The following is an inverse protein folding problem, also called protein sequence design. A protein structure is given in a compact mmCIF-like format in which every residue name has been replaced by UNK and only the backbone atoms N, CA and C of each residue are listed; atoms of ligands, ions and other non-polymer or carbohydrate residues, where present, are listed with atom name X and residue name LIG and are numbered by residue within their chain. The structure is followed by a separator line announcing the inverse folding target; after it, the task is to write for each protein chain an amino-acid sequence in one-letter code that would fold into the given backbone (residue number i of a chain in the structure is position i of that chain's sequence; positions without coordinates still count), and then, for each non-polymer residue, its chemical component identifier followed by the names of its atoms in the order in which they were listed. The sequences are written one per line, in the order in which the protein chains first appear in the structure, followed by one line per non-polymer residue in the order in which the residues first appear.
data_IF_851687530988
#
_entry.id   IF_851687530988
#
_cell.length_a   1.000
_cell.length_b   1.000
_cell.length_c   1.000
_cell.angle_alpha   90.00
_cell.angle_beta   90.00
_cell.angle_gamma   90.00
#
_symmetry.space_group_name_H-M   'P 1'
#
loop_
_entity.id
_entity.type
_entity.pdbx_description
1 polymer ?
#
# COMPACT_ATOMS: atom_id res chain seq x y z
N UNK A 1 22.94 20.82 -9.89
CA UNK A 1 21.73 19.63 -9.73
C UNK A 1 21.40 19.21 -8.03
N UNK A 2 20.46 20.02 -8.30
CA UNK A 2 20.18 20.04 -6.81
C UNK A 2 20.23 18.91 -5.75
N UNK A 3 21.05 18.32 -5.04
CA UNK A 3 21.10 17.41 -4.01
C UNK A 3 19.03 17.23 -3.16
N UNK A 4 18.87 16.48 -3.63
CA UNK A 4 17.46 16.17 -2.93
C UNK A 4 17.88 15.60 -1.52
N UNK A 5 17.87 16.47 -0.87
CA UNK A 5 18.11 16.72 0.82
C UNK A 5 17.31 15.09 1.21
N UNK A 6 17.62 13.95 1.42
CA UNK A 6 16.71 12.75 1.76
C UNK A 6 15.91 13.09 3.18
N UNK A 7 14.99 13.49 3.44
CA UNK A 7 14.00 13.95 4.49
C UNK A 7 14.19 12.30 4.92
N UNK A 8 14.35 12.68 6.55
CA UNK A 8 13.88 11.15 7.22
C UNK A 8 12.94 10.44 6.88
N UNK A 9 13.13 9.64 6.50
CA UNK A 9 12.23 8.41 5.68
C UNK A 9 11.25 8.43 6.92
N UNK A 10 9.41 8.40 6.80
CA UNK A 10 8.61 8.28 7.62
C UNK A 10 8.65 7.14 7.77
N UNK A 11 8.01 6.27 8.97
CA UNK A 11 7.44 5.47 9.45
C UNK A 11 6.56 4.88 7.75
N UNK A 12 5.55 5.67 7.78
CA UNK A 12 4.97 5.83 6.08
C UNK A 12 5.90 5.07 4.90
N UNK A 13 6.81 6.39 4.52
CA UNK A 13 7.53 5.41 3.68
C UNK A 13 8.44 4.65 3.86
N UNK A 14 9.20 4.00 5.43
CA UNK A 14 10.04 2.80 5.19
C UNK A 14 8.86 2.07 4.75
N UNK A 15 7.06 1.52 4.83
CA UNK A 15 6.29 0.20 4.42
C UNK A 15 6.12 0.87 3.26
N UNK A 16 6.01 1.92 2.61
CA UNK A 16 5.78 1.74 1.32
C UNK A 16 6.82 1.50 0.31
N UNK A 17 8.22 1.85 0.97
CA UNK A 17 9.45 1.32 0.54
C UNK A 17 9.50 -0.34 0.39
N UNK A 18 8.86 -1.26 1.85
CA UNK A 18 9.00 -2.24 1.54
C UNK A 18 8.39 -2.76 0.37
N UNK A 19 6.91 -2.54 0.31
CA UNK A 19 6.28 -3.00 -0.88
C UNK A 19 6.66 -2.74 -2.52
N UNK A 20 7.39 -1.51 -2.57
CA UNK A 20 8.12 -1.77 -3.69
C UNK A 20 9.38 -2.34 -4.17
N UNK A 21 9.96 -2.70 -3.31
CA UNK A 21 11.62 -3.35 -3.38
C UNK A 21 11.42 -4.70 -2.85
N UNK A 22 10.87 -4.79 -1.73
CA UNK A 22 10.84 -6.31 -0.85
C UNK A 22 9.51 -7.33 -1.54
N UNK A 23 8.47 -7.10 -1.42
CA UNK A 23 7.30 -7.95 -1.82
C UNK A 23 6.71 -8.05 -3.57
N UNK A 24 7.16 -9.37 -3.98
CA UNK A 24 6.69 -9.31 -5.22
C UNK A 24 5.21 -9.73 -5.15
N UNK A 25 5.45 -9.26 -6.78
CA UNK A 25 3.68 -8.99 -7.41
C UNK A 25 2.93 -10.09 -7.34
N UNK A 26 1.66 -9.94 -7.21
CA UNK A 26 0.83 -11.01 -6.89
C UNK A 26 1.37 -12.16 -5.92
N UNK A 27 1.87 -11.63 -4.69
CA UNK A 27 2.05 -12.48 -3.49
C UNK A 27 1.64 -12.13 -2.30
N UNK A 28 0.10 -12.91 -1.77
CA UNK A 28 -0.18 -12.65 -0.65
C UNK A 28 1.09 -12.60 0.02
N UNK A 29 1.13 -11.97 1.35
CA UNK A 29 1.36 -12.24 2.61
C UNK A 29 0.47 -11.50 4.00
N UNK A 30 0.81 -12.16 4.99
CA UNK A 30 0.38 -11.83 6.05
C UNK A 30 0.71 -10.63 6.50
N UNK A 31 -0.20 -9.50 7.65
CA UNK A 31 0.10 -8.49 8.05
C UNK A 31 1.23 -8.84 8.95
N UNK A 32 1.29 -10.27 9.94
CA UNK A 32 2.07 -10.49 10.61
C UNK A 32 3.76 -10.59 9.93
N UNK A 33 3.82 -10.79 8.86
CA UNK A 33 5.17 -11.44 8.37
C UNK A 33 5.72 -9.13 8.17
N UNK A 34 4.76 -8.25 7.63
CA UNK A 34 4.69 -6.52 7.22
C UNK A 34 5.43 -6.38 8.31
N UNK A 35 4.96 -6.88 9.83
CA UNK A 35 5.41 -6.56 11.09
C UNK A 35 6.73 -6.86 11.71
N UNK A 36 7.05 -8.23 11.33
CA UNK A 36 8.45 -8.79 11.27
C UNK A 36 9.34 -8.29 10.86
N UNK A 37 8.96 -7.83 9.47
CA UNK A 37 9.72 -7.31 8.29
C UNK A 37 10.37 -6.06 8.89
N UNK A 38 9.29 -5.23 8.96
CA UNK A 38 9.36 -3.74 9.20
C UNK A 38 9.86 -3.30 10.83
N UNK A 39 9.65 -3.66 12.07
CA UNK A 39 9.88 -3.54 13.03
C UNK A 39 8.37 -2.71 13.68
N UNK A 40 7.82 -2.60 12.94
CA UNK A 40 6.58 -1.12 13.40
C UNK A 40 5.44 -2.14 13.98
N UNK A 41 4.88 -1.70 15.05
CA UNK A 41 3.72 -2.18 15.79
C UNK A 41 2.59 -2.63 14.67
N UNK A 42 1.61 -4.05 15.01
CA UNK A 42 0.60 -4.40 14.43
C UNK A 42 -0.61 -3.12 13.86
N UNK A 43 -0.74 -2.34 15.28
CA UNK A 43 -1.93 -1.19 14.88
C UNK A 43 -1.08 0.12 13.69
N UNK A 44 0.16 -0.04 14.01
CA UNK A 44 0.64 1.31 12.90
C UNK A 44 0.73 0.86 11.47
N UNK A 45 0.87 -0.36 11.36
CA UNK A 45 0.82 -1.26 10.38
C UNK A 45 -0.43 -1.12 9.64
N UNK A 46 -1.14 -1.46 10.23
CA UNK A 46 -3.01 -1.83 10.21
C UNK A 46 -3.13 -0.55 9.75
N UNK A 47 -3.37 0.23 10.67
CA UNK A 47 -3.99 1.68 10.41
C UNK A 47 -3.11 2.39 8.85
N UNK A 48 -1.46 2.12 8.49
CA UNK A 48 -1.11 2.71 7.92
C UNK A 48 -1.58 1.48 6.17
N UNK A 49 -1.56 0.75 6.32
CA UNK A 49 -2.00 -0.05 5.36
C UNK A 49 -3.27 0.27 4.69
N UNK A 50 -4.52 0.51 5.55
CA UNK A 50 -5.80 0.76 5.42
C UNK A 50 -5.76 2.23 4.33
N UNK A 51 -4.79 3.30 5.26
CA UNK A 51 -4.80 4.61 4.42
C UNK A 51 -3.70 4.19 3.12
N UNK A 52 -2.88 3.26 2.98
CA UNK A 52 -2.44 3.00 1.95
C UNK A 52 -3.44 2.53 0.36
N UNK A 53 -4.27 1.44 1.14
CA UNK A 53 -5.75 1.09 0.26
C UNK A 53 -6.55 2.20 -0.01
N UNK A 54 -6.97 3.14 0.32
CA UNK A 54 -7.43 3.96 -0.10
C UNK A 54 -6.97 5.35 -1.05
N UNK A 55 -5.58 5.52 -0.94
CA UNK A 55 -5.02 6.49 -1.40
C UNK A 55 -4.20 5.93 -2.37
N UNK A 56 -3.60 4.48 -3.16
CA UNK A 56 -2.73 4.31 -3.45
C UNK A 56 -3.62 3.07 -4.84
N UNK A 57 -3.44 3.31 -5.98
CA UNK A 57 -3.46 1.76 -6.77
C UNK A 57 -2.30 0.84 -6.87
N UNK A 58 -2.94 -0.49 -7.46
CA UNK A 58 -2.07 -1.45 -7.01
C UNK A 58 -1.53 -2.45 -5.78
N UNK A 59 -2.14 -1.87 -4.48
CA UNK A 59 -2.54 -1.89 -3.57
C UNK A 59 -3.49 -2.80 -3.08
N UNK A 60 -3.22 -4.04 -2.44
CA UNK A 60 -4.56 -4.59 -1.69
C UNK A 60 -4.00 -4.93 -0.16
N UNK A 61 -5.29 -4.70 0.25
CA UNK A 61 -6.02 -5.12 1.93
C UNK A 61 -6.91 -5.55 2.52
N UNK A 62 -6.96 -7.24 2.68
CA UNK A 62 -8.03 -7.05 3.07
C UNK A 62 -8.11 -8.28 4.43
N UNK A 63 -9.07 -8.75 4.85
CA UNK A 63 -9.24 -9.60 6.13
C UNK A 63 -9.50 -11.18 4.97
N UNK A 64 -9.36 -11.95 5.61
CA UNK A 64 -9.24 -13.18 5.39
C UNK A 64 -9.27 -14.20 6.24
N UNK A 65 -10.45 -14.62 6.81
CA UNK A 65 -10.76 -15.24 7.75
C UNK A 65 -10.03 -14.99 9.05
N UNK A 66 -9.53 -15.51 9.70
CA UNK A 66 -8.87 -14.78 11.20
C UNK A 66 -7.37 -14.07 10.97
N UNK A 67 -7.02 -13.45 10.08
CA UNK A 67 -5.55 -13.12 9.41
C UNK A 67 -6.19 -11.64 8.40
N UNK A 68 -4.90 -10.94 8.85
CA UNK A 68 -4.84 -9.36 7.58
C UNK A 68 -4.32 -10.20 6.75
N UNK A 69 -4.76 -9.81 5.00
CA UNK A 69 -3.57 -10.41 3.74
C UNK A 69 -3.29 -9.02 3.20
N UNK A 70 -2.17 -8.98 3.04
CA UNK A 70 -2.00 -7.80 1.90
C UNK A 70 -1.33 -8.06 0.65
N UNK A 71 -1.16 -7.53 -0.59
CA UNK A 71 -0.65 -8.12 -1.92
C UNK A 71 -0.30 -6.87 -2.57
N UNK A 72 0.44 -6.62 -3.51
CA UNK A 72 0.68 -5.28 -4.68
C UNK A 72 0.19 -6.50 -6.30
N UNK A 73 -0.67 -5.69 -6.85
CA UNK A 73 -0.94 -6.24 -8.01
C UNK A 73 0.28 -5.91 -9.24
N UNK A 74 0.77 -4.66 -8.58
CA UNK A 74 1.92 -3.71 -9.80
C UNK A 74 3.41 -3.99 -9.09
N UNK A 75 4.30 -3.40 -10.33
CA UNK A 75 5.67 -3.31 -9.63
C UNK A 75 5.74 -2.39 -8.57
N UNK A 76 5.57 -1.57 -8.75
CA UNK A 76 5.01 -0.52 -7.28
C UNK A 76 3.52 -0.19 -7.35
N UNK A 77 3.34 0.85 -6.19
CA UNK A 77 2.31 0.98 -5.63
C UNK A 77 2.47 2.30 -6.05
N UNK A 78 1.00 3.07 -6.79
CA UNK A 78 1.14 4.54 -7.14
C UNK A 78 0.27 5.35 -6.65
N UNK A 79 0.45 6.40 -5.66
CA UNK A 79 -0.32 7.50 -5.17
C UNK A 79 -1.59 7.39 -6.64
N UNK A 80 -2.83 7.60 -6.02
CA UNK A 80 -3.71 7.92 -6.83
C UNK A 80 -3.79 9.62 -6.72
N UNK A 81 -3.45 10.21 -8.01
CA UNK A 81 -3.96 11.58 -7.89
C UNK A 81 -5.11 11.89 -8.26
N UNK A 82 -5.69 12.82 -7.39
CA UNK A 82 -6.75 13.46 -7.44
C UNK A 82 -7.72 14.08 -9.04
N UNK A 83 -6.40 13.95 -9.60
CA UNK A 83 -6.33 14.19 -11.05
C UNK A 83 -6.52 13.33 -12.16
N UNK A 84 -5.93 12.01 -11.51
CA UNK A 84 -5.74 10.70 -12.72
C UNK A 84 -7.54 10.00 -12.93
N UNK A 85 -6.94 9.95 -14.37
CA UNK A 85 -8.64 9.24 -14.96
C UNK A 85 -8.66 7.79 -13.72
N UNK A 86 -8.36 7.15 -13.52
CA UNK A 86 -8.38 6.38 -12.02
C UNK A 86 -10.05 6.33 -11.74
N UNK A 87 -10.48 8.08 -11.22
CA UNK A 87 -11.84 8.32 -10.66
C UNK A 87 -13.02 8.19 -11.85
N UNK A 88 -13.13 7.67 -12.77
CA UNK A 88 -13.93 7.93 -13.86
C UNK A 88 -14.10 6.10 -13.79
N UNK A 89 -12.85 5.33 -13.33
CA UNK A 89 -13.61 3.98 -13.69
C UNK A 89 -14.29 3.51 -12.02
N UNK A 90 -14.78 3.73 -11.14
CA UNK A 90 -15.38 3.76 -9.82
C UNK A 90 -16.75 4.12 -10.02
N UNK A 91 -17.08 4.97 -11.09
CA UNK A 91 -18.57 5.75 -11.92
C UNK A 91 -19.39 4.51 -12.53
N UNK A 92 -18.64 3.30 -13.03
CA UNK A 92 -19.16 2.55 -14.06
C UNK A 92 -20.30 0.88 -13.33
N UNK A 93 -20.81 1.56 -11.83
CA UNK A 93 -21.90 0.60 -11.35
C UNK A 93 -23.25 1.08 -10.98
N UNK A 94 -23.68 1.98 -11.28
CA UNK A 94 -25.16 2.53 -11.12
C UNK A 94 -25.58 3.12 -12.91
N UNK A 95 -25.52 1.98 -13.72
CA UNK A 95 -26.15 1.86 -14.70
C UNK A 95 -27.08 1.19 -15.05
N UNK A 96 -28.74 1.43 -14.84
CA UNK A 96 -29.73 0.58 -15.00
C UNK A 96 -30.81 0.18 -13.55
#
# INVERSE_FOLDING_TARGET
MSKVEKTPKTGFEKIINYFNTKLEINHPIAIAKVVEDTGFSWSFIKKTLAKVKEEYDGFHFEKSGNTWITWKDRDHIIKKLDETCSRFLDESEEEC
#
